data_IF_868050205929
#
_entry.id   IF_868050205929
#
_cell.length_a   1.000
_cell.length_b   1.000
_cell.length_c   1.000
_cell.angle_alpha   90.00
_cell.angle_beta   90.00
_cell.angle_gamma   90.00
#
_symmetry.space_group_name_H-M   'P 1'
#
loop_
_entity.id
_entity.type
_entity.pdbx_description
1 polymer ?
#
# COMPACT_ATOMS: atom_id res chain seq x y z
N UNK A 1 34.86 7.37 6.28
CA UNK A 1 34.12 8.99 6.51
C UNK A 1 32.71 8.43 6.55
N UNK A 2 32.58 8.54 7.57
CA UNK A 2 30.91 8.14 8.44
C UNK A 2 29.98 9.14 7.98
N UNK A 3 29.20 9.44 7.08
CA UNK A 3 28.26 10.63 7.17
C UNK A 3 26.92 9.50 7.92
N UNK A 4 26.75 9.98 9.02
CA UNK A 4 25.67 9.72 10.08
C UNK A 4 24.48 10.28 9.14
N UNK A 5 23.89 8.99 8.05
CA UNK A 5 22.67 8.76 7.72
C UNK A 5 21.38 8.94 8.50
N UNK A 6 20.63 10.15 9.16
CA UNK A 6 20.44 10.51 9.79
C UNK A 6 18.91 9.35 9.68
N UNK A 7 18.56 8.37 10.68
CA UNK A 7 17.74 7.62 10.54
C UNK A 7 16.52 8.07 10.22
N UNK A 8 15.92 8.38 9.44
CA UNK A 8 14.68 8.69 8.78
C UNK A 8 14.05 7.70 9.37
N UNK A 9 12.63 7.59 9.79
CA UNK A 9 11.71 6.91 10.15
C UNK A 9 11.28 6.26 8.98
N UNK A 10 10.96 4.41 9.24
CA UNK A 10 11.10 4.06 8.70
C UNK A 10 8.92 4.34 7.85
N UNK A 11 8.43 3.67 7.03
CA UNK A 11 7.68 3.92 6.38
C UNK A 11 6.38 3.09 5.54
N UNK A 12 5.06 2.63 6.81
CA UNK A 12 4.26 1.61 6.20
C UNK A 12 3.22 2.58 5.34
N UNK A 13 3.44 1.79 3.97
CA UNK A 13 2.24 3.06 3.10
C UNK A 13 1.52 2.11 2.77
N UNK A 14 0.16 2.01 3.07
CA UNK A 14 -1.06 1.44 3.24
C UNK A 14 -1.55 1.81 2.03
N UNK A 15 -1.54 0.98 0.97
CA UNK A 15 -2.64 1.71 -0.03
C UNK A 15 -4.34 1.02 0.13
N UNK A 16 -5.16 1.39 0.14
CA UNK A 16 -6.52 0.98 0.56
C UNK A 16 -7.68 1.48 -0.04
N UNK A 17 -9.01 0.50 -0.30
CA UNK A 17 -9.89 1.24 -0.98
C UNK A 17 -10.65 -0.34 -1.69
N UNK A 18 -11.72 -0.10 -2.35
CA UNK A 18 -12.82 -1.60 -2.25
C UNK A 18 -11.56 -2.13 -3.32
N UNK A 19 -12.71 -3.80 -3.37
CA UNK A 19 -12.56 -4.42 -4.17
C UNK A 19 -12.03 -4.02 -5.77
N UNK A 20 -11.33 -4.64 -6.67
CA UNK A 20 -10.85 -3.90 -7.55
C UNK A 20 -10.19 -2.80 -8.29
N UNK A 21 -10.25 -2.01 -7.27
CA UNK A 21 -9.89 -0.87 -7.42
C UNK A 21 -8.65 -0.14 -7.90
N UNK A 22 -7.54 -1.85 -8.06
CA UNK A 22 -6.33 -1.41 -8.84
C UNK A 22 -5.31 -1.21 -7.46
N UNK A 23 -5.32 -1.56 -6.52
CA UNK A 23 -3.93 -1.50 -5.38
C UNK A 23 -2.96 -2.31 -5.24
N UNK A 24 -2.94 -3.61 -5.97
CA UNK A 24 -1.63 -4.46 -6.06
C UNK A 24 -1.01 -3.86 -6.98
N UNK A 25 -1.95 -3.48 -8.40
CA UNK A 25 -1.07 -2.97 -9.57
C UNK A 25 -0.69 -1.57 -9.41
N UNK A 26 -1.03 -0.98 -8.74
CA UNK A 26 -0.77 0.72 -8.42
C UNK A 26 0.35 0.52 -7.77
N UNK A 27 0.45 -0.82 -6.25
CA UNK A 27 1.70 -1.13 -5.45
C UNK A 27 2.66 -1.09 -6.68
N UNK A 28 2.42 -2.06 -7.24
CA UNK A 28 3.13 -2.70 -7.97
C UNK A 28 4.09 -1.62 -8.96
N UNK A 29 3.90 -0.60 -9.60
CA UNK A 29 3.88 0.14 -9.94
C UNK A 29 4.84 1.91 -9.20
N UNK A 30 4.07 1.89 -7.97
CA UNK A 30 4.56 2.19 -7.45
C UNK A 30 6.36 2.00 -6.58
N UNK A 31 6.49 0.32 -6.00
CA UNK A 31 7.32 -0.06 -5.94
C UNK A 31 8.71 -0.13 -6.99
N UNK A 32 8.50 0.10 -8.26
CA UNK A 32 9.53 0.19 -9.18
C UNK A 32 9.85 1.89 -9.04
N UNK A 33 9.22 2.61 -8.84
CA UNK A 33 9.52 4.22 -9.01
C UNK A 33 9.88 4.39 -7.32
N UNK A 34 9.53 3.79 -5.94
CA UNK A 34 10.37 4.34 -5.04
C UNK A 34 11.28 3.72 -4.54
N UNK A 35 12.58 4.09 -4.27
CA UNK A 35 13.61 3.41 -3.57
C UNK A 35 13.70 3.06 -2.30
N UNK A 36 14.68 2.13 -2.02
CA UNK A 36 14.38 0.90 -0.34
C UNK A 36 13.28 0.78 -0.59
N UNK A 37 12.41 0.53 -1.35
CA UNK A 37 11.09 -0.17 -0.67
C UNK A 37 10.61 -1.84 -0.68
N UNK A 38 9.86 -2.28 0.00
CA UNK A 38 9.74 -3.71 -0.34
C UNK A 38 7.75 -3.88 -0.46
N UNK A 39 7.76 -4.48 -1.28
CA UNK A 39 5.88 -5.10 -1.39
C UNK A 39 5.97 -6.00 -0.71
N UNK A 40 4.69 -5.79 0.05
CA UNK A 40 4.22 -7.00 1.01
C UNK A 40 2.54 -7.00 0.79
N UNK A 41 2.01 -8.16 -0.58
CA UNK A 41 0.61 -8.57 -0.83
C UNK A 41 0.06 -9.44 0.21
N UNK A 42 -0.94 -9.14 0.74
CA UNK A 42 -1.59 -10.40 1.48
C UNK A 42 -2.35 -11.49 0.70
N UNK A 43 -2.02 -11.13 -0.26
CA UNK A 43 -2.70 -12.62 -1.48
C UNK A 43 -1.92 -13.42 -1.72
N UNK A 44 -0.51 -12.89 -2.12
CA UNK A 44 0.63 -14.16 -2.02
C UNK A 44 0.64 -14.66 -0.79
N UNK A 45 0.53 -14.03 0.79
CA UNK A 45 0.99 -14.79 2.08
C UNK A 45 0.24 -15.42 2.36
N UNK A 46 -0.96 -16.19 1.55
CA UNK A 46 -2.01 -16.59 2.01
C UNK A 46 -2.18 -18.27 0.85
N UNK A 47 -1.73 -18.04 -0.58
CA UNK A 47 -1.63 -18.74 -1.26
C UNK A 47 -1.55 -20.58 -1.24
N UNK A 48 -2.51 -21.06 -1.29
CA UNK A 48 -2.55 -22.87 -1.26
C UNK A 48 -2.94 -23.00 -2.80
N UNK A 49 -2.99 -24.71 -2.93
CA UNK A 49 -3.20 -25.17 -3.61
C UNK A 49 -3.95 -26.61 -2.63
N UNK A 50 -5.04 -27.26 -2.88
CA UNK A 50 -6.61 -26.12 -3.52
C UNK A 50 -6.22 -24.70 -2.43
N UNK A 51 -7.19 -23.74 -3.32
CA UNK A 51 -7.31 -22.79 -2.43
C UNK A 51 -8.75 -22.89 -1.30
N UNK A 52 -8.21 -22.72 -0.12
CA UNK A 52 -9.15 -22.91 0.93
C UNK A 52 -9.31 -21.05 1.90
N UNK A 53 -10.28 -21.66 2.08
CA UNK A 53 -10.55 -20.39 2.79
C UNK A 53 -11.24 -20.58 4.34
N UNK A 54 -10.26 -20.81 5.36
CA UNK A 54 -10.92 -21.13 6.81
C UNK A 54 -10.08 -20.41 8.13
N UNK A 55 -10.52 -20.43 9.02
CA UNK A 55 -9.70 -19.61 10.47
C UNK A 55 -8.12 -19.83 10.23
N UNK A 56 -7.95 -21.32 9.89
CA UNK A 56 -6.53 -21.69 10.25
C UNK A 56 -5.86 -21.02 8.84
N UNK A 57 -6.32 -21.14 8.02
CA UNK A 57 -5.72 -19.96 6.63
C UNK A 57 -5.10 -18.67 6.93
N UNK A 58 -6.70 -17.81 7.34
CA UNK A 58 -6.93 -16.51 8.06
C UNK A 58 -5.25 -16.73 9.11
N UNK A 59 -4.93 -17.16 10.00
CA UNK A 59 -4.08 -17.45 11.41
C UNK A 59 -2.80 -17.32 10.34
N UNK A 60 -2.71 -18.18 9.31
CA UNK A 60 -1.43 -18.12 8.84
C UNK A 60 -1.02 -17.31 7.56
N UNK A 61 -1.82 -16.35 6.85
CA UNK A 61 -1.97 -15.09 6.59
C UNK A 61 -1.56 -14.29 7.09
N UNK A 62 -2.14 -14.06 8.69
CA UNK A 62 -1.47 -13.02 9.21
C UNK A 62 -0.08 -13.49 10.01
N UNK A 63 0.04 -14.33 10.14
CA UNK A 63 1.76 -14.85 10.63
C UNK A 63 2.76 -14.18 9.49
N UNK A 64 2.32 -14.36 8.39
CA UNK A 64 3.65 -14.69 7.03
C UNK A 64 3.25 -12.57 6.76
N UNK A 65 2.37 -12.04 7.13
CA UNK A 65 2.22 -10.78 7.07
C UNK A 65 2.98 -9.95 8.07
N UNK A 66 2.64 -10.62 9.06
CA UNK A 66 3.71 -9.58 10.22
C UNK A 66 5.29 -10.05 10.31
N UNK A 67 5.33 -11.55 9.72
CA UNK A 67 6.74 -11.69 9.83
C UNK A 67 7.30 -11.24 8.71
N UNK A 68 6.79 -11.04 7.88
CA UNK A 68 7.54 -10.01 6.07
C UNK A 68 7.60 -8.87 6.61
N UNK A 69 6.68 -8.44 7.51
CA UNK A 69 7.11 -6.89 7.83
C UNK A 69 7.99 -6.39 8.93
N UNK A 70 8.05 -7.55 10.15
CA UNK A 70 9.11 -7.46 10.95
C UNK A 70 10.30 -7.68 9.97
N UNK A 71 10.62 -8.30 8.84
CA UNK A 71 11.89 -8.89 8.35
C UNK A 71 12.10 -7.75 7.34
N UNK A 72 11.29 -7.21 7.03
CA UNK A 72 11.42 -5.57 6.44
C UNK A 72 11.70 -5.02 6.89
N UNK A 73 11.49 -4.21 8.08
CA UNK A 73 11.70 -3.01 8.74
C UNK A 73 13.04 -3.64 9.57
N UNK A 74 13.28 -4.64 10.00
CA UNK A 74 14.34 -4.93 10.71
C UNK A 74 15.93 -4.50 9.44
N UNK A 75 15.31 -4.87 8.19
CA UNK A 75 16.71 -4.67 6.84
C UNK A 75 16.87 -2.81 7.22
N UNK A 76 18.15 -2.81 7.38
CA UNK A 76 18.81 -1.37 6.82
C UNK A 76 18.54 -0.72 5.56
N UNK A 77 18.64 -1.74 4.24
CA UNK A 77 18.22 -1.20 3.26
C UNK A 77 16.76 -0.70 2.83
N UNK A 78 15.56 -1.36 3.76
CA UNK A 78 14.44 -1.07 3.31
C UNK A 78 14.12 0.49 4.16
N UNK A 79 13.72 1.28 3.47
CA UNK A 79 12.72 2.56 4.08
C UNK A 79 11.62 2.23 4.29
N UNK A 80 10.75 1.89 3.43
CA UNK A 80 9.33 2.22 2.73
C UNK A 80 8.56 0.29 2.26
N UNK A 81 8.14 0.34 3.24
CA UNK A 81 6.93 -1.00 3.39
C UNK A 81 5.87 -0.69 2.43
N UNK A 82 5.40 -1.56 1.13
CA UNK A 82 4.52 -0.78 0.69
C UNK A 82 3.46 -2.09 0.96
N UNK A 83 2.12 -1.53 1.28
CA UNK A 83 0.98 -2.70 1.86
C UNK A 83 -0.42 -2.48 1.30
N UNK A 84 -0.42 -3.04 0.18
CA UNK A 84 -1.97 -3.36 -0.16
C UNK A 84 -3.41 -3.58 0.63
N UNK A 85 -4.04 -3.31 0.98
CA UNK A 85 -4.72 -3.85 1.95
C UNK A 85 -6.46 -3.70 1.59
N UNK A 86 -7.50 -4.50 1.95
CA UNK A 86 -8.79 -4.54 2.02
C UNK A 86 -9.42 -4.37 3.53
N UNK A 87 -10.32 -3.36 3.34
CA UNK A 87 -10.84 -3.30 5.35
C UNK A 87 -12.44 -3.79 4.73
N UNK A 88 -12.71 -4.80 4.25
CA UNK A 88 -13.81 -5.95 4.25
C UNK A 88 -13.97 -6.80 5.63
N UNK A 89 -15.06 -6.64 5.54
CA UNK A 89 -15.45 -7.55 6.60
C UNK A 89 -14.77 -7.68 8.33
N UNK A 90 -13.76 -8.46 8.59
CA UNK A 90 -12.84 -7.93 9.86
C UNK A 90 -11.36 -7.62 9.31
N UNK A 91 -11.48 -7.31 8.61
CA UNK A 91 -10.06 -7.13 8.00
C UNK A 91 -9.44 -5.86 8.92
N UNK A 92 -10.39 -4.51 8.76
CA UNK A 92 -9.44 -3.83 9.35
C UNK A 92 -9.06 -4.12 10.83
N UNK A 93 -10.20 -4.77 11.47
CA UNK A 93 -9.48 -5.24 12.86
C UNK A 93 -8.26 -6.09 12.97
N UNK A 94 -8.20 -6.96 11.55
CA UNK A 94 -6.75 -7.87 11.39
C UNK A 94 -5.72 -6.37 11.47
N UNK A 95 -5.82 -5.72 10.43
CA UNK A 95 -4.72 -4.44 10.21
C UNK A 95 -4.57 -4.19 11.56
N UNK A 96 -5.49 -3.63 12.26
CA UNK A 96 -4.97 -2.61 13.48
C UNK A 96 -4.38 -3.78 14.66
N UNK A 97 -4.62 -4.87 14.66
CA UNK A 97 -4.08 -5.87 15.56
C UNK A 97 -2.73 -6.48 14.92
N UNK A 98 -2.42 -6.22 13.55
CA UNK A 98 -1.17 -6.43 13.19
C UNK A 98 -0.30 -4.57 13.51
N UNK A 99 -0.46 -4.04 13.75
CA UNK A 99 -0.17 -2.67 13.32
C UNK A 99 0.33 -2.87 15.09
N UNK A 100 -0.49 -3.35 15.82
CA UNK A 100 -0.76 -2.76 17.58
C UNK A 100 1.14 -3.85 18.54
N UNK A 101 0.87 -5.46 17.46
CA UNK A 101 2.17 -6.14 17.63
C UNK A 101 3.33 -5.89 17.10
N UNK A 102 2.98 -5.05 15.80
CA UNK A 102 4.27 -4.52 15.21
C UNK A 102 5.23 -3.26 16.43
N UNK A 103 4.30 -2.97 17.00
CA UNK A 103 4.26 -1.62 18.28
C UNK A 103 4.91 -2.29 19.58
N UNK A 104 3.97 -3.30 20.08
CA UNK A 104 4.53 -3.91 21.23
C UNK A 104 5.74 -4.83 20.94
N UNK A 105 6.09 -4.98 19.44
CA UNK A 105 7.69 -5.57 19.22
C UNK A 105 8.39 -4.67 19.29
N UNK A 106 8.43 -3.21 19.68
CA UNK A 106 9.03 -2.27 19.24
C UNK A 106 9.68 -2.23 18.26
N UNK A 107 9.10 -2.10 16.77
CA UNK A 107 8.78 -1.19 15.86
C UNK A 107 8.42 -0.09 15.57
N UNK A 108 9.51 1.00 15.66
CA UNK A 108 8.84 2.39 15.17
C UNK A 108 8.83 2.47 13.53
N UNK A 109 7.66 2.98 13.23
CA UNK A 109 7.14 3.07 11.49
C UNK A 109 6.32 4.49 11.59
N UNK A 110 6.27 5.30 10.35
CA UNK A 110 4.77 6.09 10.15
C UNK A 110 4.13 5.30 9.54
N UNK A 111 3.07 5.49 9.69
CA UNK A 111 2.13 4.84 8.91
C UNK A 111 1.32 5.96 8.10
N UNK A 112 1.69 5.49 6.52
CA UNK A 112 1.05 6.57 5.51
C UNK A 112 -0.02 6.23 5.03
N UNK A 113 -1.62 6.47 5.10
CA UNK A 113 -2.57 5.84 4.25
C UNK A 113 -2.57 6.55 3.28
N UNK A 114 -2.91 5.57 1.99
CA UNK A 114 -3.63 6.22 1.19
C UNK A 114 -5.12 5.34 0.35
N UNK A 115 -5.78 5.88 0.53
CA UNK A 115 -7.06 5.88 0.26
C UNK A 115 -7.00 5.76 -1.59
N UNK A 116 -7.33 5.16 -2.50
CA UNK A 116 -8.00 4.47 -3.52
C UNK A 116 -9.40 4.21 -3.99
N UNK A 117 -9.98 5.52 -4.62
CA UNK A 117 -11.18 5.23 -5.29
C UNK A 117 -11.77 5.58 -6.50
N UNK A 118 -12.74 5.56 -6.75
CA UNK A 118 -13.48 5.94 -8.33
C UNK A 118 -14.56 5.44 -8.29
N UNK A 119 -15.34 5.69 -9.31
CA UNK A 119 -16.71 5.59 -9.71
C UNK A 119 -17.05 3.88 -9.59
N UNK A 120 -18.56 3.96 -9.57
CA UNK A 120 -18.52 2.73 -8.98
C UNK A 120 -18.86 2.30 -10.45
N UNK A 121 -19.27 2.59 -11.32
CA UNK A 121 -19.21 1.92 -13.09
C UNK A 121 -17.87 1.70 -13.27
N UNK A 122 -16.68 2.64 -12.83
CA UNK A 122 -15.72 1.86 -13.31
C UNK A 122 -14.83 1.24 -12.09
N UNK A 123 -15.28 0.99 -11.07
CA UNK A 123 -14.93 -0.47 -10.62
C UNK A 123 -15.53 -1.52 -10.77
N UNK A 124 -16.61 -1.28 -11.58
CA UNK A 124 -18.10 -2.25 -11.83
C UNK A 124 -16.91 -2.79 -12.81
N UNK A 125 -16.78 -1.83 -13.62
CA UNK A 125 -15.59 -1.98 -15.38
C UNK A 125 -14.22 -2.84 -14.97
N UNK A 126 -13.56 -2.56 -13.82
CA UNK A 126 -12.67 -2.88 -13.23
C UNK A 126 -12.55 -4.59 -13.15
N UNK A 127 -13.74 -4.52 -12.51
CA UNK A 127 -13.56 -6.06 -11.77
C UNK A 127 -14.21 -7.02 -12.96
N UNK A 128 -14.61 -6.55 -14.05
CA UNK A 128 -15.22 -7.10 -14.95
C UNK A 128 -14.22 -7.56 -15.69
N UNK A 129 -13.07 -6.68 -16.06
CA UNK A 129 -11.87 -7.17 -16.42
C UNK A 129 -10.91 -7.97 -15.64
N UNK A 130 -11.30 -8.01 -14.32
CA UNK A 130 -10.42 -9.32 -13.79
C UNK A 130 -10.83 -10.44 -13.71
N UNK A 131 -12.34 -10.76 -14.42
CA UNK A 131 -12.69 -11.57 -14.62
C UNK A 131 -13.86 -12.15 -13.60
N UNK A 132 -14.16 -11.84 -13.16
CA UNK A 132 -14.76 -11.88 -11.34
C UNK A 132 -16.48 -12.14 -12.76
N UNK A 133 -17.00 -12.69 -11.81
CA UNK A 133 -18.42 -13.01 -12.25
C UNK A 133 -19.56 -11.52 -11.32
N UNK A 134 -20.53 -11.59 -12.22
CA UNK A 134 -21.37 -10.86 -11.97
C UNK A 134 -22.03 -10.32 -10.23
N UNK A 135 -22.16 -11.50 -9.87
CA UNK A 135 -22.91 -11.61 -8.94
C UNK A 135 -21.82 -11.49 -7.52
N UNK A 136 -20.81 -11.43 -7.67
CA UNK A 136 -19.24 -11.36 -7.03
C UNK A 136 -19.34 -10.03 -6.90
N UNK A 137 -19.01 -9.86 -8.33
CA UNK A 137 -18.99 -8.11 -8.60
C UNK A 137 -19.95 -7.02 -7.35
N UNK A 138 -21.48 -7.66 -7.96
CA UNK A 138 -22.44 -6.41 -7.00
C UNK A 138 -22.23 -6.71 -5.29
N UNK A 139 -22.15 -8.22 -5.18
CA UNK A 139 -22.00 -7.98 -3.27
C UNK A 139 -20.88 -7.66 -2.85
N UNK A 140 -19.47 -7.79 -3.60
CA UNK A 140 -18.36 -7.63 -3.14
C UNK A 140 -18.08 -6.22 -3.55
N UNK A 141 -18.45 -5.09 -4.52
CA UNK A 141 -18.13 -3.96 -4.52
C UNK A 141 -18.74 -3.07 -3.91
N UNK A 142 -20.08 -3.29 -3.59
CA UNK A 142 -20.96 -2.99 -2.63
C UNK A 142 -20.53 -2.48 -1.12
N UNK A 143 -20.10 -4.04 -0.70
CA UNK A 143 -20.34 -4.09 0.85
C UNK A 143 -18.58 -3.21 0.98
N UNK A 144 -17.59 -3.38 0.13
CA UNK A 144 -16.24 -3.15 0.40
C UNK A 144 -16.25 -1.45 -0.17
N UNK A 145 -16.84 -0.89 -0.60
CA UNK A 145 -17.14 0.43 -0.92
C UNK A 145 -17.76 1.11 0.64
N UNK A 146 -18.55 0.66 0.54
CA UNK A 146 -19.44 0.99 2.41
C UNK A 146 -18.60 1.31 3.55
N UNK A 147 -17.41 -0.19 3.47
CA UNK A 147 -15.87 0.99 4.40
C UNK A 147 -15.44 1.81 4.72
N UNK A 148 -15.44 2.08 3.57
CA UNK A 148 -14.65 3.64 3.20
C UNK A 148 -15.59 4.70 3.38
N UNK A 149 -16.55 5.08 3.57
CA UNK A 149 -17.40 6.26 3.47
C UNK A 149 -17.09 7.26 4.63
N UNK A 150 -16.62 6.22 5.57
CA UNK A 150 -16.30 7.19 6.99
C UNK A 150 -14.62 6.90 7.64
N UNK A 151 -13.87 6.91 6.54
CA UNK A 151 -12.27 6.30 6.87
C UNK A 151 -12.04 7.86 5.88
N UNK A 152 -11.35 8.22 7.21
CA UNK A 152 -10.59 9.56 7.31
C UNK A 152 -9.11 9.70 6.81
N UNK A 153 -8.70 9.19 5.59
CA UNK A 153 -7.29 9.15 4.79
C UNK A 153 -7.38 10.23 3.73
N UNK A 154 -5.91 9.97 3.65
CA UNK A 154 -5.74 10.91 2.24
C UNK A 154 -6.18 10.26 0.96
N UNK A 155 -7.22 10.54 0.08
CA UNK A 155 -8.00 9.94 -1.08
C UNK A 155 -7.22 10.47 -2.69
N UNK A 156 -6.72 9.75 -3.50
CA UNK A 156 -7.03 9.34 -4.62
C UNK A 156 -8.04 9.57 -4.98
N UNK A 157 -8.33 9.84 -6.13
CA UNK A 157 -9.85 9.68 -7.60
C UNK A 157 -8.85 8.65 -8.94
N UNK A 158 -8.78 7.43 -8.73
CA UNK A 158 -8.33 7.03 -9.66
C UNK A 158 -9.23 6.77 -10.96
N UNK A 159 -10.45 7.33 -10.95
CA UNK A 159 -11.55 6.86 -12.16
C UNK A 159 -10.59 6.73 -13.79
N UNK A 160 -10.04 7.96 -13.77
CA UNK A 160 -9.37 7.58 -15.32
C UNK A 160 -8.17 7.74 -15.37
N UNK A 161 -7.53 7.10 -14.17
CA UNK A 161 -6.02 7.08 -13.79
C UNK A 161 -5.31 5.49 -14.25
N UNK A 162 -4.10 5.09 -15.18
CA UNK A 162 -3.20 4.29 -15.34
C UNK A 162 -3.02 3.86 -13.93
N UNK A 163 -2.29 2.37 -13.78
CA UNK A 163 -1.42 2.26 -12.69
C UNK A 163 -0.02 3.40 -12.23
N UNK A 164 0.20 3.51 -13.55
CA UNK A 164 2.02 4.29 -13.24
C UNK A 164 1.45 5.66 -12.74
N UNK A 165 -0.31 6.22 -13.61
CA UNK A 165 -0.57 7.62 -13.18
C UNK A 165 -0.32 7.77 -11.57
N UNK A 166 -1.58 6.65 -11.25
CA UNK A 166 -1.74 6.45 -9.73
C UNK A 166 -0.56 6.26 -9.03
N UNK A 167 0.40 5.05 -9.65
CA UNK A 167 1.71 5.52 -8.57
C UNK A 167 2.45 7.15 -9.03
N UNK A 168 2.54 7.93 -9.20
CA UNK A 168 3.05 9.03 -9.44
C UNK A 168 2.08 9.80 -8.78
N UNK A 169 0.93 9.76 -8.55
CA UNK A 169 -0.06 10.63 -7.47
C UNK A 169 0.14 10.41 -6.29
N UNK A 170 0.57 9.21 -5.84
CA UNK A 170 1.06 8.55 -4.65
C UNK A 170 2.54 9.27 -4.70
N UNK A 171 3.28 8.86 -5.21
CA UNK A 171 4.69 9.61 -4.59
C UNK A 171 4.67 10.77 -4.48
N UNK A 172 3.94 11.95 -5.17
CA UNK A 172 3.65 13.48 -4.72
C UNK A 172 2.99 13.36 -3.67
N UNK A 173 1.75 12.44 -2.97
CA UNK A 173 1.58 12.81 -1.54
C UNK A 173 2.05 11.99 -0.57
N UNK A 174 3.02 11.34 -0.81
CA UNK A 174 3.56 10.70 0.36
C UNK A 174 5.03 11.72 0.78
N UNK A 175 5.09 12.72 -0.59
CA UNK A 175 6.30 13.46 -0.66
C UNK A 175 7.56 13.59 -1.07
N UNK A 176 7.94 12.22 -1.45
CA UNK A 176 8.91 11.91 -2.20
C UNK A 176 9.36 12.27 -3.76
N UNK A 177 9.24 13.75 -3.95
CA UNK A 177 8.48 13.79 -5.12
C UNK A 177 9.46 15.55 -4.83
N UNK A 178 11.21 15.45 -5.55
CA UNK A 178 11.89 16.45 -5.80
C UNK A 178 13.03 16.69 -4.48
N UNK A 179 13.74 16.55 -4.34
CA UNK A 179 14.65 16.98 -3.91
C UNK A 179 16.48 16.73 -4.57
N UNK A 180 15.54 16.98 -6.37
CA UNK A 180 16.29 17.45 -7.18
C UNK A 180 15.99 18.47 -7.37
N UNK A 181 17.19 19.87 -7.94
CA UNK A 181 17.53 20.87 -8.58
C UNK A 181 17.02 22.26 -7.47
N UNK A 182 18.13 21.95 -6.48
CA UNK A 182 18.48 23.74 -6.21
C UNK A 182 20.31 23.29 -5.58
N UNK A 183 21.37 23.06 -6.98
CA UNK A 183 22.41 22.81 -6.64
C UNK A 183 23.33 22.95 -8.07
N UNK A 184 22.78 24.44 -8.51
CA UNK A 184 24.23 24.86 -10.23
C UNK A 184 23.48 25.96 -10.39
N UNK A 185 23.76 27.18 -9.73
CA UNK A 185 24.28 28.61 -10.13
C UNK A 185 25.00 29.11 -9.03
N UNK A 186 26.42 29.42 -9.07
CA UNK A 186 27.03 30.36 -8.75
C UNK A 186 28.54 29.62 -9.18
N UNK A 187 29.12 29.76 -10.42
CA UNK A 187 30.49 30.52 -10.54
C UNK A 187 30.51 31.57 -11.68
N UNK A 188 30.16 32.60 -10.72
CA UNK A 188 30.46 33.93 -11.20
C UNK A 188 31.81 34.24 -11.20
N UNK A 189 32.23 34.71 -12.34
CA UNK A 189 33.58 35.35 -12.65
C UNK A 189 33.96 36.25 -11.78
N UNK A 190 35.51 36.38 -11.82
CA UNK A 190 36.56 37.10 -11.61
C UNK A 190 37.98 36.70 -11.50
N UNK A 191 38.70 36.92 -12.48
CA UNK A 191 39.35 38.09 -12.93
C UNK A 191 40.84 37.83 -13.23
#
# INVERSE_FOLDING_TARGET
MNMERRMEMKRLILLCGANGIGKSTASAELMKRLPHSSYIDSDYCRMTNPPIFNEELIRLNYKNILAMMENSFACGEIQNVIFPFGFHGHRKQLFDALLEELRQKGISFELVPVLLYCGEEENVRRARADGRDEERIRRGIRNSRAVYENVDYPRIDVTDMTAEETAEEILKLIGTGNEEETGNAVMGSMG
#
